data_IF_492946157283
#
_entry.id   IF_492946157283
#
_cell.length_a   1.000
_cell.length_b   1.000
_cell.length_c   1.000
_cell.angle_alpha   90.00
_cell.angle_beta   90.00
_cell.angle_gamma   90.00
#
_symmetry.space_group_name_H-M   'P 1'
#
loop_
_entity.id
_entity.type
_entity.pdbx_description
1 polymer ?
#
# COMPACT_ATOMS: atom_id res chain seq x y z
N UNK A 1 24.94 -12.29 19.72
CA UNK A 1 24.83 -13.12 18.96
C UNK A 1 23.28 -13.41 18.22
N UNK A 2 23.04 -14.03 17.42
CA UNK A 2 21.42 -14.11 16.73
C UNK A 2 20.48 -14.03 17.18
N UNK A 3 20.35 -14.23 18.51
CA UNK A 3 19.10 -14.05 19.58
C UNK A 3 18.68 -12.86 19.69
N UNK A 4 19.66 -11.63 19.29
CA UNK A 4 19.13 -10.82 20.18
C UNK A 4 18.80 -9.87 19.16
N UNK A 5 18.77 -10.81 18.09
CA UNK A 5 17.82 -9.78 16.65
C UNK A 5 16.60 -10.45 16.31
N UNK A 6 16.09 -11.10 16.80
CA UNK A 6 14.53 -11.89 16.36
C UNK A 6 13.73 -11.59 17.66
N UNK A 7 12.43 -11.30 16.36
CA UNK A 7 11.45 -11.21 17.45
C UNK A 7 11.32 -12.39 18.49
N UNK A 8 10.83 -11.99 19.68
CA UNK A 8 11.07 -12.75 20.80
C UNK A 8 9.48 -13.67 21.42
N UNK A 9 8.58 -13.06 20.42
CA UNK A 9 6.83 -13.49 20.51
C UNK A 9 6.44 -14.36 19.87
N UNK A 10 5.92 -15.34 20.00
CA UNK A 10 5.05 -16.78 19.44
C UNK A 10 4.64 -15.75 17.82
N UNK A 11 4.59 -16.87 16.76
CA UNK A 11 4.37 -16.44 15.70
C UNK A 11 3.25 -15.80 15.86
N UNK A 12 2.42 -17.21 16.08
CA UNK A 12 0.86 -16.73 16.45
C UNK A 12 0.34 -15.39 17.28
N UNK A 13 1.09 -15.44 18.49
CA UNK A 13 1.02 -13.85 18.97
C UNK A 13 1.07 -12.75 18.18
N UNK A 14 2.61 -12.45 17.47
CA UNK A 14 2.79 -11.53 16.68
C UNK A 14 1.55 -11.32 15.25
N UNK A 15 0.99 -11.97 14.73
CA UNK A 15 0.55 -12.46 13.49
C UNK A 15 -0.76 -11.92 13.60
N UNK A 16 -1.62 -12.17 15.28
CA UNK A 16 -3.02 -12.05 15.97
C UNK A 16 -2.69 -10.42 16.64
N UNK A 17 -1.53 -9.86 16.81
CA UNK A 17 -1.49 -8.59 17.14
C UNK A 17 -1.79 -7.66 15.98
N UNK A 18 -0.71 -7.99 15.16
CA UNK A 18 -0.77 -7.59 13.55
C UNK A 18 -2.21 -7.38 13.27
N UNK A 19 -3.47 -8.34 12.58
CA UNK A 19 -4.27 -8.34 12.70
C UNK A 19 -5.30 -7.49 13.32
N UNK A 20 -4.85 -7.22 14.86
CA UNK A 20 -6.25 -6.43 15.55
C UNK A 20 -5.69 -4.95 15.52
N UNK A 21 -4.85 -4.69 14.67
CA UNK A 21 -4.21 -3.39 14.31
C UNK A 21 -4.58 -2.42 13.24
N UNK A 22 -4.89 -4.05 12.29
CA UNK A 22 -5.37 -3.51 10.64
C UNK A 22 -6.46 -3.44 10.97
N UNK A 23 -7.25 -4.16 11.89
CA UNK A 23 -9.00 -4.05 12.37
C UNK A 23 -9.20 -2.63 12.99
N UNK A 24 -8.54 -1.80 13.53
CA UNK A 24 -8.10 -0.73 13.61
C UNK A 24 -8.07 0.47 12.83
N UNK A 25 -7.76 0.01 11.74
CA UNK A 25 -7.31 0.92 10.73
C UNK A 25 -9.02 0.88 9.58
N UNK A 26 -9.26 -0.72 9.57
CA UNK A 26 -10.52 -1.02 8.60
C UNK A 26 -11.79 -0.30 9.29
N UNK A 27 -11.56 0.38 10.70
CA UNK A 27 -12.65 1.04 11.27
C UNK A 27 -12.59 2.33 11.14
N UNK A 28 -11.37 2.80 11.05
CA UNK A 28 -11.15 4.19 11.00
C UNK A 28 -11.48 4.36 9.29
N UNK A 29 -10.92 3.47 8.62
CA UNK A 29 -11.41 3.75 7.02
C UNK A 29 -13.02 3.56 7.17
N UNK A 30 -13.86 2.61 7.46
CA UNK A 30 -15.69 2.56 7.40
C UNK A 30 -15.79 4.09 8.12
N UNK A 31 -15.37 4.56 9.23
CA UNK A 31 -16.00 5.98 9.29
C UNK A 31 -15.57 7.02 8.92
N UNK A 32 -14.38 7.02 8.26
CA UNK A 32 -14.40 7.69 6.93
C UNK A 32 -15.25 7.82 6.14
N UNK A 33 -15.51 6.57 5.62
CA UNK A 33 -16.59 5.87 4.17
C UNK A 33 -18.06 6.41 4.57
N UNK A 34 -18.11 6.64 5.66
CA UNK A 34 -19.66 6.76 6.27
C UNK A 34 -19.83 8.12 6.69
N UNK A 35 -18.49 9.30 6.76
CA UNK A 35 -19.15 10.66 7.46
C UNK A 35 -20.25 11.18 6.66
N UNK A 36 -20.32 11.12 5.58
CA UNK A 36 -21.82 11.79 4.82
C UNK A 36 -23.10 11.51 5.59
N UNK A 37 -22.80 10.34 6.11
CA UNK A 37 -24.32 9.59 6.50
C UNK A 37 -24.72 9.60 8.14
N UNK A 38 -23.23 9.62 8.57
CA UNK A 38 -22.95 10.03 9.86
C UNK A 38 -22.80 11.38 10.52
N UNK A 39 -22.39 12.31 9.67
CA UNK A 39 -22.24 13.57 9.79
C UNK A 39 -22.98 14.74 9.01
N UNK A 40 -24.48 14.56 8.71
CA UNK A 40 -25.41 14.57 7.03
C UNK A 40 -25.39 16.47 7.10
N UNK A 41 -25.98 16.98 6.13
CA UNK A 41 -26.29 17.94 5.87
C UNK A 41 -25.65 19.21 5.40
N UNK A 42 -24.58 18.67 5.42
CA UNK A 42 -23.68 19.87 4.39
C UNK A 42 -23.74 19.83 2.93
N UNK A 43 -23.41 21.10 2.42
CA UNK A 43 -23.75 21.35 1.27
C UNK A 43 -22.23 21.01 0.07
N UNK A 44 -21.25 20.52 0.99
CA UNK A 44 -19.83 20.21 0.74
C UNK A 44 -19.47 19.34 1.34
N UNK A 45 -18.33 18.21 1.11
CA UNK A 45 -17.19 17.44 2.20
C UNK A 45 -16.17 17.90 1.42
N UNK A 46 -15.10 18.57 2.08
CA UNK A 46 -13.74 18.32 1.63
C UNK A 46 -13.12 17.45 2.17
N UNK A 47 -12.27 16.60 1.36
CA UNK A 47 -11.54 15.89 2.44
C UNK A 47 -9.91 16.16 1.48
N UNK A 48 -9.61 15.57 2.86
CA UNK A 48 -7.98 15.86 3.43
C UNK A 48 -7.24 14.57 3.61
N UNK A 49 -6.82 13.52 3.28
CA UNK A 49 -6.54 12.57 3.68
C UNK A 49 -5.39 11.89 3.27
N UNK A 50 -4.37 11.46 4.57
CA UNK A 50 -3.49 10.78 4.24
C UNK A 50 -3.73 8.98 3.84
N UNK A 51 -2.63 8.31 3.33
CA UNK A 51 -3.12 6.75 3.10
C UNK A 51 -3.08 6.48 4.82
N UNK A 52 -4.03 5.46 4.82
CA UNK A 52 -4.17 4.62 6.10
C UNK A 52 -3.59 2.77 5.84
N UNK A 53 -2.62 2.56 6.46
CA UNK A 53 -1.31 1.92 6.63
C UNK A 53 -0.42 1.34 7.38
N UNK A 54 0.70 0.38 7.23
CA UNK A 54 1.50 0.73 8.45
C UNK A 54 2.21 -0.39 7.72
N UNK A 55 3.46 -0.30 8.14
CA UNK A 55 4.88 -1.68 7.88
C UNK A 55 4.38 -2.37 9.02
N UNK A 56 3.85 -3.62 8.74
CA UNK A 56 3.60 -4.58 9.87
C UNK A 56 5.42 -4.94 10.75
N UNK A 57 6.14 -5.12 9.99
CA UNK A 57 7.91 -5.15 10.79
C UNK A 57 8.04 -3.58 11.58
N UNK A 58 7.47 -2.27 11.25
CA UNK A 58 7.76 -1.49 12.41
C UNK A 58 7.41 -1.57 13.12
N UNK A 59 5.37 -1.68 13.52
CA UNK A 59 4.51 -2.30 14.28
C UNK A 59 5.53 -3.34 15.42
N UNK A 60 5.49 -4.51 15.03
CA UNK A 60 6.02 -5.76 15.58
C UNK A 60 8.00 -5.24 16.44
N UNK A 61 8.61 -4.51 15.35
CA UNK A 61 9.63 -4.10 15.94
C UNK A 61 9.53 -3.08 17.36
N UNK A 62 8.39 -2.22 17.13
CA UNK A 62 8.46 -1.38 18.13
C UNK A 62 7.47 -2.45 19.32
N UNK A 63 6.73 -2.67 19.34
CA UNK A 63 6.49 -3.76 20.19
C UNK A 63 7.74 -4.98 21.45
N UNK A 64 8.40 -5.12 19.93
CA UNK A 64 9.33 -6.00 20.33
C UNK A 64 10.38 -5.44 21.44
N UNK A 65 10.67 -4.18 20.75
CA UNK A 65 11.74 -3.36 21.61
C UNK A 65 10.81 -2.93 23.10
N UNK A 66 9.75 -2.25 23.03
CA UNK A 66 9.12 -1.90 24.25
C UNK A 66 8.36 -2.74 24.92
N UNK A 67 8.31 -3.92 24.68
CA UNK A 67 7.23 -5.10 25.49
C UNK A 67 8.68 -6.40 25.46
N UNK A 68 9.31 -6.75 24.50
CA UNK A 68 10.03 -7.96 24.27
C UNK A 68 8.78 -8.88 24.17
N UNK A 69 8.32 -9.91 25.06
CA UNK A 69 7.49 -10.56 24.63
C UNK A 69 6.20 -10.50 24.94
N UNK A 70 5.37 -10.37 24.17
CA UNK A 70 4.14 -10.01 23.70
C UNK A 70 2.87 -11.35 23.61
N UNK A 71 1.52 -10.95 23.96
CA UNK A 71 0.20 -11.52 23.33
C UNK A 71 -0.48 -9.94 22.65
N UNK A 72 -1.54 -10.70 22.09
CA UNK A 72 -2.67 -9.73 21.93
C UNK A 72 -3.08 -8.97 22.83
N UNK A 73 -3.26 -9.69 23.83
CA UNK A 73 -3.91 -9.12 25.39
C UNK A 73 -3.04 -8.11 26.17
N UNK A 74 -1.43 -8.26 26.36
CA UNK A 74 -0.55 -7.35 26.96
C UNK A 74 -0.01 -6.39 25.71
N UNK A 75 -0.42 -6.80 24.67
CA UNK A 75 -0.03 -5.72 23.65
C UNK A 75 -1.23 -3.77 23.57
N UNK A 76 -1.93 -4.72 24.04
CA UNK A 76 -3.57 -4.05 23.58
C UNK A 76 -3.67 -2.55 23.89
N UNK A 77 -3.20 -2.12 25.16
CA UNK A 77 -2.81 -0.70 25.81
C UNK A 77 -1.88 0.14 24.93
N UNK A 78 -0.98 -0.62 24.07
CA UNK A 78 0.11 -0.17 23.27
C UNK A 78 -0.37 -0.10 22.08
N UNK A 79 -1.34 -1.33 21.41
CA UNK A 79 -1.80 -0.63 20.67
C UNK A 79 -2.54 0.16 19.96
N UNK A 80 -3.53 0.51 21.44
CA UNK A 80 -4.34 1.79 21.21
C UNK A 80 -3.58 3.16 21.45
N UNK A 81 -2.57 3.20 22.30
CA UNK A 81 -1.88 4.49 22.15
C UNK A 81 -1.01 4.62 20.90
N UNK A 82 -0.72 3.95 19.75
CA UNK A 82 0.40 3.99 19.08
C UNK A 82 -0.73 4.32 17.25
N UNK A 83 -1.69 3.83 17.64
CA UNK A 83 -3.01 3.90 17.06
C UNK A 83 -3.45 5.53 17.20
N UNK A 84 -3.81 6.01 18.15
CA UNK A 84 -4.23 7.56 18.70
C UNK A 84 -3.07 8.64 18.22
N UNK A 85 -2.04 7.97 18.28
CA UNK A 85 -0.55 8.83 17.52
C UNK A 85 -0.54 8.85 15.99
N UNK A 86 -1.03 7.79 15.67
CA UNK A 86 -0.45 7.51 14.31
C UNK A 86 -1.39 8.35 13.39
N UNK A 87 -2.84 7.97 13.27
CA UNK A 87 -4.00 8.54 13.17
C UNK A 87 -4.89 9.70 13.91
N UNK A 88 -4.55 11.04 13.61
CA UNK A 88 -5.65 12.21 13.80
C UNK A 88 -6.33 12.42 12.95
N UNK A 89 -7.73 12.12 13.17
CA UNK A 89 -9.10 12.26 12.32
C UNK A 89 -9.33 14.21 12.80
N UNK A 90 -9.59 14.93 11.80
CA UNK A 90 -10.34 16.19 12.78
C UNK A 90 -11.07 16.79 11.38
N UNK A 91 -12.87 16.66 11.74
CA UNK A 91 -13.86 17.41 11.38
C UNK A 91 -14.22 19.02 12.19
N UNK A 92 -13.86 19.43 10.65
CA UNK A 92 -14.21 21.36 10.95
C UNK A 92 -15.11 21.54 10.01
N UNK A 93 -16.15 22.89 10.61
CA UNK A 93 -17.34 23.48 10.10
C UNK A 93 -16.61 24.40 9.52
N UNK A 94 -17.33 24.78 8.61
CA UNK A 94 -17.00 25.79 7.60
C UNK A 94 -18.29 26.32 6.68
N UNK A 95 -18.26 27.69 7.08
CA UNK A 95 -19.87 28.30 6.18
C UNK A 95 -18.83 29.19 5.52
N UNK A 96 -19.35 28.99 4.22
CA UNK A 96 -19.44 30.62 3.29
C UNK A 96 -20.68 31.57 2.49
N UNK A 97 -19.91 32.67 2.49
CA UNK A 97 -21.64 33.32 1.66
C UNK A 97 -21.46 32.94 0.64
N UNK A 98 -22.47 32.65 0.26
CA UNK A 98 -22.46 32.45 -1.52
C UNK A 98 -23.54 32.98 -1.82
N UNK A 99 -23.78 33.64 -3.41
CA UNK A 99 -25.02 34.23 -3.44
C UNK A 99 -26.03 33.74 -5.08
N UNK A 100 -27.02 33.72 -5.05
CA UNK A 100 -27.62 33.42 -6.23
C UNK A 100 -28.53 34.55 -6.75
N UNK A 101 -28.99 34.32 -8.11
CA UNK A 101 -29.44 35.11 -8.93
C UNK A 101 -30.94 34.42 -8.78
N UNK A 102 -31.86 35.31 -7.84
CA UNK A 102 -33.60 35.19 -7.62
C UNK A 102 -33.92 35.84 -8.82
N UNK A 103 -34.70 35.84 -9.82
CA UNK A 103 -35.84 36.25 -10.83
C UNK A 103 -37.51 36.60 -10.12
N UNK A 104 -37.43 37.56 -10.41
CA UNK A 104 -38.82 38.00 -10.25
C UNK A 104 -39.61 38.55 -11.51
N UNK A 105 -40.87 38.17 -11.65
CA UNK A 105 -41.78 39.64 -12.73
C UNK A 105 -42.86 39.97 -12.07
N UNK A 106 -42.75 41.00 -12.59
CA UNK A 106 -44.09 41.69 -12.44
C UNK A 106 -45.19 41.74 -12.78
N UNK A 107 -46.00 41.01 -12.37
CA UNK A 107 -47.58 40.30 -12.76
C UNK A 107 -48.40 41.92 -13.39
N UNK A 108 -48.23 42.76 -13.31
CA UNK A 108 -48.87 44.05 -14.28
C UNK A 108 -48.12 44.43 -15.09
N UNK A 109 -46.94 44.56 -15.04
CA UNK A 109 -46.19 45.33 -15.87
C UNK A 109 -45.27 43.81 -17.17
N UNK A 110 -45.12 42.59 -16.61
CA UNK A 110 -44.47 41.84 -17.22
C UNK A 110 -42.89 41.93 -17.24
N UNK A 111 -42.45 42.84 -16.63
CA UNK A 111 -40.98 43.64 -16.30
C UNK A 111 -40.39 42.56 -15.21
N UNK A 112 -39.57 41.83 -15.77
CA UNK A 112 -38.35 40.80 -14.82
C UNK A 112 -37.26 41.22 -14.29
N UNK A 113 -37.00 41.02 -12.90
CA UNK A 113 -36.03 41.99 -12.46
C UNK A 113 -34.86 40.68 -11.45
N UNK A 114 -33.80 41.11 -11.98
CA UNK A 114 -32.88 40.29 -11.12
C UNK A 114 -32.23 40.67 -9.84
N UNK A 115 -31.65 39.41 -8.80
CA UNK A 115 -30.99 40.15 -7.32
C UNK A 115 -30.56 39.35 -7.01
N UNK A 116 -29.27 39.57 -6.61
CA UNK A 116 -28.56 38.65 -5.63
C UNK A 116 -28.99 38.73 -5.03
N UNK A 117 -29.19 37.35 -4.17
CA UNK A 117 -29.28 36.80 -2.72
C UNK A 117 -28.22 36.08 -2.11
N UNK A 118 -28.29 36.50 -0.84
CA UNK A 118 -26.82 35.72 -0.09
C UNK A 118 -27.56 34.63 0.22
N UNK A 119 -26.80 33.13 0.64
CA UNK A 119 -27.18 32.30 1.35
C UNK A 119 -25.91 31.61 1.86
N UNK A 120 -25.99 30.85 2.91
CA UNK A 120 -25.48 30.15 3.66
C UNK A 120 -25.00 28.93 2.89
N UNK A 121 -23.24 28.46 2.74
CA UNK A 121 -22.99 27.30 2.18
C UNK A 121 -21.94 26.54 3.14
N UNK A 122 -22.26 25.36 3.86
CA UNK A 122 -21.62 24.92 4.90
C UNK A 122 -21.08 23.46 4.71
N UNK A 123 -19.75 23.74 4.77
CA UNK A 123 -18.67 23.14 4.55
C UNK A 123 -18.14 21.76 5.56
N UNK A 124 -18.01 20.52 5.41
CA UNK A 124 -17.31 19.80 6.29
C UNK A 124 -16.09 19.61 5.74
N UNK A 125 -14.88 20.13 6.76
CA UNK A 125 -13.73 19.60 6.19
C UNK A 125 -12.76 18.32 6.89
N UNK A 126 -12.68 17.56 5.97
CA UNK A 126 -12.31 15.95 6.55
C UNK A 126 -10.84 15.72 6.64
N UNK A 127 -10.11 16.12 7.56
CA UNK A 127 -8.49 15.64 7.90
C UNK A 127 -8.00 14.90 8.41
N UNK A 128 -7.42 13.33 7.56
CA UNK A 128 -6.66 12.66 8.36
C UNK A 128 -4.91 12.83 7.86
N UNK A 129 -4.25 12.51 9.27
CA UNK A 129 -2.65 13.06 9.21
C UNK A 129 -2.29 11.24 9.77
N UNK A 130 -1.49 10.83 8.91
CA UNK A 130 -0.80 9.44 9.56
C UNK A 130 0.85 9.49 9.86
N UNK A 131 0.78 9.78 10.88
CA UNK A 131 2.18 9.96 11.60
C UNK A 131 3.06 8.53 11.20
N UNK A 132 3.74 7.96 11.00
CA UNK A 132 4.35 6.84 10.76
C UNK A 132 5.13 6.10 12.18
N UNK A 133 4.87 4.89 12.23
CA UNK A 133 5.23 3.95 13.47
C UNK A 133 6.61 4.72 13.68
N UNK A 134 7.41 4.40 12.74
CA UNK A 134 8.69 5.01 12.84
C UNK A 134 9.08 5.87 13.58
N UNK A 135 8.52 7.27 13.36
CA UNK A 135 8.48 8.63 14.16
C UNK A 135 7.66 8.30 15.43
N UNK A 136 6.71 7.97 16.16
CA UNK A 136 6.29 7.15 17.46
C UNK A 136 7.05 6.34 17.60
N UNK A 137 8.26 5.63 17.25
CA UNK A 137 9.27 5.05 18.31
C UNK A 137 10.19 5.86 18.42
N UNK A 138 10.32 7.24 17.25
CA UNK A 138 11.55 7.99 17.79
C UNK A 138 11.29 9.01 19.25
N UNK A 139 10.28 9.16 19.48
CA UNK A 139 9.56 9.94 20.37
C UNK A 139 8.95 8.90 21.82
N UNK A 140 8.80 7.73 21.70
CA UNK A 140 8.02 7.08 22.48
C UNK A 140 9.35 6.08 23.23
N UNK A 141 10.36 5.71 22.85
CA UNK A 141 11.26 4.68 22.90
C UNK A 141 12.89 5.61 23.86
N UNK A 142 13.21 4.94 24.73
CA UNK A 142 14.51 4.80 25.06
C UNK A 142 15.49 5.04 23.92
N UNK A 143 16.35 5.79 24.62
CA UNK A 143 17.90 5.85 23.48
C UNK A 143 18.05 4.08 23.12
N UNK A 144 18.37 2.75 24.26
CA UNK A 144 18.48 1.64 23.92
C UNK A 144 17.42 1.53 23.20
N UNK A 145 16.28 1.46 23.90
CA UNK A 145 15.04 0.29 23.23
C UNK A 145 14.89 1.27 21.47
N UNK A 146 14.96 2.22 20.97
CA UNK A 146 15.42 2.71 19.90
C UNK A 146 16.48 2.00 18.95
N UNK A 147 17.65 2.01 19.83
CA UNK A 147 18.73 0.97 19.50
C UNK A 147 18.12 0.08 18.71
N UNK A 148 17.67 -1.02 19.80
CA UNK A 148 16.74 -2.43 19.56
C UNK A 148 15.68 -2.36 18.48
N UNK A 149 14.98 -1.64 18.60
CA UNK A 149 13.67 -1.16 17.16
C UNK A 149 14.38 -0.86 16.07
N UNK A 150 15.33 -0.26 15.56
CA UNK A 150 16.05 -0.59 14.42
C UNK A 150 16.77 -1.86 14.13
N UNK A 151 17.47 -2.40 14.87
CA UNK A 151 17.91 -3.69 14.49
C UNK A 151 16.97 -5.24 14.26
N UNK A 152 15.88 -4.49 15.03
CA UNK A 152 15.04 -6.15 14.58
C UNK A 152 14.10 -5.18 13.17
N UNK A 153 14.19 -4.10 13.28
CA UNK A 153 13.36 -3.63 11.10
C UNK A 153 14.37 -3.84 10.36
N UNK A 154 15.70 -4.00 10.73
CA UNK A 154 16.59 -3.95 9.69
C UNK A 154 16.50 -5.78 9.50
N UNK A 155 16.91 -6.34 10.49
CA UNK A 155 16.57 -8.00 10.43
C UNK A 155 15.11 -8.30 9.94
N UNK A 156 14.25 -7.98 10.31
CA UNK A 156 12.51 -8.04 10.24
C UNK A 156 12.37 -8.77 11.44
N UNK A 157 13.16 -8.69 12.04
CA UNK A 157 12.72 -9.68 13.37
C UNK A 157 13.57 -11.34 12.78
N UNK A 158 14.35 -11.53 11.82
CA UNK A 158 14.55 -13.07 11.50
C UNK A 158 13.34 -13.94 11.16
N UNK A 159 12.34 -13.10 10.50
CA UNK A 159 11.17 -13.51 10.48
C UNK A 159 10.49 -12.72 9.27
N UNK A 160 11.18 -12.57 7.74
CA UNK A 160 10.62 -11.62 7.12
C UNK A 160 9.51 -11.83 6.38
N UNK A 161 8.73 -13.27 6.18
CA UNK A 161 7.64 -13.68 5.41
C UNK A 161 6.43 -13.84 6.80
N UNK A 162 6.70 -13.51 7.96
CA UNK A 162 5.44 -13.59 9.15
C UNK A 162 4.35 -12.95 8.93
N UNK A 163 4.31 -11.59 7.79
CA UNK A 163 2.59 -11.02 8.35
C UNK A 163 2.47 -11.41 6.52
N UNK A 164 3.50 -12.45 5.72
CA UNK A 164 2.65 -12.90 4.47
C UNK A 164 3.60 -12.40 3.59
N UNK A 165 3.01 -12.27 2.18
CA UNK A 165 3.81 -12.39 0.48
C UNK A 165 4.57 -11.00 0.52
N UNK A 166 4.90 -10.00 1.49
CA UNK A 166 5.28 -8.78 1.60
C UNK A 166 6.87 -8.99 1.15
N UNK A 167 7.39 -8.04 0.36
CA UNK A 167 9.23 -7.90 0.57
C UNK A 167 9.60 -7.97 1.69
N UNK A 168 10.48 -9.17 2.35
CA UNK A 168 11.49 -8.70 3.42
C UNK A 168 12.37 -7.57 3.54
N UNK A 169 12.55 -6.20 2.20
CA UNK A 169 13.62 -5.38 1.65
C UNK A 169 12.87 -4.20 2.77
N UNK A 170 12.91 -3.78 3.36
CA UNK A 170 12.45 -2.78 4.28
C UNK A 170 13.22 -1.50 3.84
N UNK A 171 13.72 -1.07 2.86
CA UNK A 171 14.55 -0.92 2.53
C UNK A 171 13.70 1.15 1.55
N UNK A 172 13.68 1.91 1.48
CA UNK A 172 13.47 2.66 0.51
C UNK A 172 12.85 2.73 -0.81
N UNK A 173 11.76 3.12 -1.18
CA UNK A 173 11.47 3.04 -2.88
C UNK A 173 13.09 3.73 -3.84
N UNK A 174 13.33 2.74 -4.46
CA UNK A 174 14.51 3.56 -5.49
C UNK A 174 14.25 4.59 -6.22
N UNK A 175 15.50 5.81 -6.76
CA UNK A 175 15.19 6.43 -7.54
C UNK A 175 15.87 5.65 -8.88
N UNK A 176 15.28 6.29 -10.20
CA UNK A 176 15.74 5.82 -11.10
C UNK A 176 16.80 6.48 -12.22
N UNK A 177 16.86 7.59 -11.83
CA UNK A 177 18.09 8.45 -11.76
C UNK A 177 19.32 8.08 -12.58
N UNK A 178 19.71 8.29 -13.69
CA UNK A 178 20.93 7.61 -14.30
C UNK A 178 20.68 6.46 -14.74
N UNK A 179 19.28 5.65 -14.93
CA UNK A 179 19.64 3.85 -14.94
C UNK A 179 18.74 4.09 -16.48
N UNK A 180 19.59 3.23 -17.24
CA UNK A 180 19.62 3.16 -18.32
C UNK A 180 19.11 2.04 -18.87
N UNK A 181 17.86 1.48 -19.24
CA UNK A 181 17.38 0.21 -19.32
C UNK A 181 17.63 -0.13 -21.05
N UNK A 182 17.77 -1.23 -20.94
CA UNK A 182 18.07 -1.92 -22.69
C UNK A 182 17.03 -2.63 -22.39
N UNK A 183 16.02 -2.21 -23.72
CA UNK A 183 15.04 -3.09 -24.34
C UNK A 183 15.54 -4.12 -25.48
N UNK A 184 14.84 -5.20 -24.94
CA UNK A 184 14.76 -6.76 -25.66
C UNK A 184 13.82 -6.47 -26.87
N UNK A 185 13.45 -7.66 -27.56
CA UNK A 185 12.79 -7.91 -28.60
C UNK A 185 11.37 -8.14 -28.31
N UNK A 186 10.97 -8.71 -27.29
CA UNK A 186 9.32 -8.80 -27.28
C UNK A 186 8.73 -7.49 -26.92
N UNK A 187 7.43 -7.48 -27.24
CA UNK A 187 6.91 -6.04 -27.31
C UNK A 187 6.61 -5.68 -25.45
N UNK A 188 6.89 -4.67 -25.34
CA UNK A 188 6.75 -4.07 -23.57
C UNK A 188 5.47 -3.15 -23.83
N UNK A 189 4.87 -2.66 -22.45
CA UNK A 189 4.06 -1.36 -21.71
C UNK A 189 4.47 -0.92 -21.14
N UNK A 190 5.00 0.51 -21.88
CA UNK A 190 5.54 1.75 -20.98
C UNK A 190 4.36 2.29 -20.38
N UNK A 191 3.18 2.62 -20.66
CA UNK A 191 2.05 2.65 -20.33
C UNK A 191 1.45 1.95 -19.00
N UNK A 192 1.64 0.61 -18.61
CA UNK A 192 1.35 -0.02 -17.66
C UNK A 192 2.36 0.42 -16.31
N UNK A 193 4.03 0.61 -16.99
CA UNK A 193 4.68 0.87 -16.09
C UNK A 193 4.83 2.32 -15.69
N UNK A 194 4.81 3.80 -15.92
CA UNK A 194 4.14 4.34 -15.95
C UNK A 194 3.34 4.54 -14.92
N UNK A 195 1.93 4.00 -15.15
CA UNK A 195 0.78 3.73 -14.27
C UNK A 195 1.31 3.30 -13.16
N UNK A 196 1.96 2.22 -12.77
CA UNK A 196 2.28 1.78 -11.71
C UNK A 196 3.25 2.42 -10.85
N UNK A 197 4.48 3.28 -11.62
CA UNK A 197 4.67 4.09 -11.12
C UNK A 197 4.63 5.49 -10.30
N UNK A 198 2.86 5.58 -10.49
CA UNK A 198 2.39 6.79 -9.82
C UNK A 198 2.01 5.88 -8.88
N UNK A 199 1.74 5.08 -8.62
CA UNK A 199 1.33 4.69 -7.45
C UNK A 199 2.17 4.52 -6.39
N UNK A 200 4.08 4.62 -6.70
CA UNK A 200 4.60 4.68 -5.74
C UNK A 200 4.38 5.63 -4.69
N UNK A 201 4.56 5.40 -2.92
CA UNK A 201 3.89 6.31 -2.18
C UNK A 201 2.69 5.86 -1.50
N UNK A 202 1.51 4.89 -1.96
CA UNK A 202 0.37 4.34 -1.64
C UNK A 202 1.14 3.43 -0.14
N UNK A 203 0.12 3.75 0.78
CA UNK A 203 0.98 2.55 2.09
C UNK A 203 -0.93 1.49 2.44
N UNK A 204 -0.95 0.77 2.70
CA UNK A 204 -1.98 -0.22 2.97
C UNK A 204 -2.83 -1.02 1.64
N UNK A 205 -2.57 -0.77 0.34
CA UNK A 205 -2.64 -1.21 -0.61
C UNK A 205 -4.10 -0.89 -0.99
N UNK A 206 -5.16 -0.16 -0.14
CA UNK A 206 -6.19 -0.34 -0.31
C UNK A 206 -7.32 -0.15 -1.43
N UNK A 207 -6.69 0.96 -2.80
CA UNK A 207 -7.01 0.82 -4.05
C UNK A 207 -7.45 -0.36 -4.74
N UNK A 208 -5.86 -1.57 -4.85
CA UNK A 208 -5.88 -2.67 -5.08
C UNK A 208 -6.61 -3.84 -4.64
N UNK A 209 -6.44 -4.07 -3.24
CA UNK A 209 -7.30 -5.07 -2.43
C UNK A 209 -8.68 -5.20 -2.57
N UNK A 210 -9.58 -3.86 -2.45
CA UNK A 210 -10.95 -3.71 -2.53
C UNK A 210 -11.65 -3.75 -3.39
N UNK A 211 -10.39 -3.09 -5.47
CA UNK A 211 -10.77 -3.27 -6.26
C UNK A 211 -11.17 -4.86 -6.82
N UNK A 212 -9.64 -5.25 -5.96
CA UNK A 212 -10.36 -7.64 -6.06
C UNK A 212 -11.07 -7.57 -5.34
N UNK A 213 -11.89 -7.13 -4.61
CA UNK A 213 -13.33 -7.79 -4.16
C UNK A 213 -13.18 -7.76 -2.79
N UNK A 214 -11.81 -7.88 -1.81
CA UNK A 214 -11.40 -8.00 -0.66
C UNK A 214 -12.35 -6.59 0.61
N UNK A 215 -12.95 -7.12 1.11
CA UNK A 215 -13.37 -5.96 2.63
C UNK A 215 -12.64 -5.77 3.57
N UNK A 216 -11.46 -5.98 3.74
CA UNK A 216 -9.87 -5.64 4.73
C UNK A 216 -9.00 -6.30 3.80
N UNK A 217 -7.65 -5.46 4.62
CA UNK A 217 -6.82 -5.72 4.04
C UNK A 217 -6.20 -6.97 3.77
N UNK A 218 -5.54 -7.21 3.18
CA UNK A 218 -4.93 -8.56 2.95
C UNK A 218 -3.65 -8.88 2.13
N UNK A 219 -2.94 -9.71 2.06
CA UNK A 219 -1.66 -9.10 0.99
C UNK A 219 -1.76 -8.88 0.07
N UNK A 220 -1.32 -7.60 -0.93
CA UNK A 220 -1.70 -7.21 -1.46
C UNK A 220 -0.81 -7.15 -2.80
N UNK A 221 0.23 -7.55 -3.04
CA UNK A 221 1.46 -7.76 -3.83
C UNK A 221 0.57 -8.28 -5.50
N UNK A 222 -0.04 -9.02 -5.36
CA UNK A 222 -0.69 -9.69 -6.47
C UNK A 222 -2.30 -8.77 -6.39
N UNK A 223 -3.03 -8.73 -5.96
CA UNK A 223 -4.21 -7.35 -6.09
C UNK A 223 -2.89 -6.54 -7.22
N UNK A 224 -2.32 -5.67 -6.62
CA UNK A 224 -1.33 -4.28 -7.72
C UNK A 224 -1.30 -4.95 -8.87
N UNK A 225 -0.54 -5.77 -8.87
CA UNK A 225 0.04 -6.05 -10.29
C UNK A 225 -1.27 -6.34 -11.22
N UNK A 226 -2.35 -7.40 -10.36
CA UNK A 226 -3.69 -7.39 -11.60
C UNK A 226 -4.33 -6.04 -11.57
N UNK A 227 -4.26 -5.06 -10.19
CA UNK A 227 -5.29 -4.03 -10.88
C UNK A 227 -4.20 -3.59 -11.87
N UNK A 228 -3.21 -3.07 -11.88
CA UNK A 228 -3.07 -2.70 -12.99
C UNK A 228 -2.58 -3.07 -14.84
N UNK A 229 -2.83 -4.54 -14.71
CA UNK A 229 -3.01 -5.00 -15.81
C UNK A 229 -4.52 -4.63 -16.62
N UNK A 230 -5.59 -4.57 -15.09
CA UNK A 230 -6.64 -4.29 -15.41
C UNK A 230 -6.84 -3.02 -16.35
N UNK A 231 -6.52 -2.07 -15.14
CA UNK A 231 -6.22 -0.38 -15.69
C UNK A 231 -5.68 -0.56 -17.63
N UNK A 232 -4.63 -1.33 -17.79
CA UNK A 232 -3.98 -1.20 -19.20
C UNK A 232 -5.04 -2.13 -20.11
N UNK A 233 -6.09 -2.37 -19.77
CA UNK A 233 -6.73 -2.92 -20.68
C UNK A 233 -6.89 -4.80 -20.62
N UNK A 234 -5.98 -4.98 -19.92
CA UNK A 234 -6.07 -6.95 -19.65
C UNK A 234 -6.74 -7.32 -18.54
N UNK A 235 -7.66 -7.94 -18.67
CA UNK A 235 -8.67 -8.67 -17.47
C UNK A 235 -8.10 -9.83 -16.96
N UNK A 236 -6.98 -10.14 -17.71
CA UNK A 236 -6.55 -11.73 -16.82
C UNK A 236 -4.83 -11.22 -17.23
N UNK A 237 -3.86 -11.94 -16.52
CA UNK A 237 -4.30 -12.48 -15.41
C UNK A 237 -4.56 -11.57 -14.10
N UNK A 238 -5.55 -12.13 -13.44
CA UNK A 238 -6.30 -11.70 -12.02
C UNK A 238 -6.30 -12.42 -11.07
N UNK A 239 -4.97 -11.84 -9.81
CA UNK A 239 -4.69 -13.01 -9.46
C UNK A 239 -4.43 -12.02 -7.85
N UNK A 240 -4.95 -12.96 -6.60
CA UNK A 240 -4.60 -12.46 -5.44
C UNK A 240 -3.20 -13.35 -4.73
N UNK A 241 -3.39 -14.73 -5.05
CA UNK A 241 -2.39 -15.92 -4.89
C UNK A 241 -1.05 -15.93 -6.02
N UNK A 242 0.43 -15.40 -4.82
CA UNK A 242 1.40 -15.77 -6.48
C UNK A 242 1.56 -17.06 -6.98
N UNK A 243 1.32 -18.12 -5.85
CA UNK A 243 1.78 -19.28 -6.05
C UNK A 243 0.01 -20.25 -6.70
N UNK A 244 -0.51 -20.32 -5.96
CA UNK A 244 -1.65 -20.88 -6.05
C UNK A 244 -2.59 -20.66 -7.75
N UNK A 245 -2.04 -19.08 -7.99
CA UNK A 245 -3.40 -18.49 -9.11
C UNK A 245 -2.00 -18.26 -10.03
N UNK A 246 -1.06 -17.18 -9.78
CA UNK A 246 -0.25 -16.40 -10.56
C UNK A 246 0.51 -16.89 -11.86
N UNK A 247 1.58 -17.77 -10.76
CA UNK A 247 2.36 -19.08 -11.37
C UNK A 247 2.33 -19.54 -12.56
N UNK A 248 1.36 -20.48 -12.13
CA UNK A 248 0.45 -21.47 -13.10
C UNK A 248 -0.39 -20.59 -14.14
N UNK A 249 -0.91 -19.48 -13.74
CA UNK A 249 -1.52 -18.44 -14.95
C UNK A 249 -0.85 -18.49 -16.25
N UNK A 250 0.75 -18.23 -15.62
CA UNK A 250 1.52 -17.97 -16.99
C UNK A 250 2.52 -19.18 -17.60
N UNK A 251 2.85 -20.24 -16.35
CA UNK A 251 3.24 -21.34 -16.98
C UNK A 251 2.30 -22.20 -17.91
N UNK A 252 0.62 -22.49 -17.33
CA UNK A 252 0.01 -23.03 -18.46
C UNK A 252 -0.39 -22.70 -19.61
N UNK A 253 -0.05 -21.42 -19.82
CA UNK A 253 -0.15 -20.31 -21.58
C UNK A 253 1.40 -20.52 -22.05
N UNK A 254 2.44 -20.65 -21.23
CA UNK A 254 3.76 -21.21 -21.98
C UNK A 254 4.32 -19.60 -22.12
N UNK A 255 3.83 -18.59 -20.81
CA UNK A 255 4.55 -17.39 -20.85
C UNK A 255 4.99 -17.64 -19.74
N UNK A 256 6.04 -18.69 -19.50
CA UNK A 256 6.86 -18.04 -18.27
C UNK A 256 8.42 -18.00 -18.92
N UNK A 257 9.30 -17.12 -17.80
CA UNK A 257 10.47 -17.09 -18.02
C UNK A 257 11.25 -17.73 -17.05
N UNK A 258 12.53 -18.68 -17.17
CA UNK A 258 13.13 -18.68 -14.83
C UNK A 258 13.64 -17.77 -14.99
N UNK A 259 14.48 -17.51 -13.96
CA UNK A 259 15.26 -16.86 -13.37
C UNK A 259 16.56 -16.72 -14.57
N UNK A 260 17.32 -15.34 -15.01
CA UNK A 260 17.87 -15.26 -15.96
C UNK A 260 17.17 -15.70 -17.90
N UNK A 261 16.07 -15.19 -17.38
CA UNK A 261 15.36 -15.03 -19.37
C UNK A 261 15.95 -13.55 -19.36
N UNK A 262 16.56 -13.77 -20.61
CA UNK A 262 17.39 -12.46 -21.11
C UNK A 262 15.95 -11.21 -21.43
N UNK A 263 15.14 -11.95 -22.45
CA UNK A 263 14.30 -10.90 -23.03
C UNK A 263 13.16 -10.96 -22.16
N UNK A 264 13.06 -10.44 -21.14
CA UNK A 264 12.15 -9.24 -20.31
C UNK A 264 11.55 -8.21 -20.79
N UNK A 265 10.23 -7.71 -20.48
CA UNK A 265 10.22 -6.93 -21.43
C UNK A 265 9.05 -6.01 -19.94
N UNK A 266 9.15 -4.27 -20.57
CA UNK A 266 8.37 -3.70 -19.49
C UNK A 266 6.98 -4.03 -19.72
N UNK A 267 6.39 -3.79 -17.93
CA UNK A 267 4.80 -4.65 -18.01
C UNK A 267 5.00 -6.18 -17.75
N UNK A 268 6.21 -6.73 -18.12
CA UNK A 268 5.92 -8.58 -17.18
C UNK A 268 5.95 -8.46 -15.41
N UNK A 269 5.35 -9.67 -15.73
CA UNK A 269 5.43 -10.12 -13.69
C UNK A 269 6.71 -10.55 -13.38
N UNK A 270 7.31 -10.60 -12.33
CA UNK A 270 8.46 -10.56 -11.67
C UNK A 270 7.48 -11.40 -10.38
N UNK A 271 8.60 -12.52 -10.08
CA UNK A 271 8.01 -13.68 -8.83
C UNK A 271 9.12 -13.84 -8.40
N UNK A 272 9.04 -13.71 -7.08
CA UNK A 272 9.63 -14.18 -5.68
C UNK A 272 9.43 -15.25 -4.89
N UNK A 273 10.41 -16.19 -4.45
CA UNK A 273 10.50 -17.36 -3.25
C UNK A 273 11.86 -16.79 -2.64
N UNK A 274 11.08 -16.47 -1.45
CA UNK A 274 12.22 -15.39 -0.46
C UNK A 274 13.14 -16.42 0.24
N UNK A 275 12.13 -17.51 0.90
CA UNK A 275 12.56 -18.68 1.59
C UNK A 275 13.23 -20.05 0.78
N UNK A 276 13.13 -19.70 -0.46
CA UNK A 276 13.53 -20.98 -1.27
C UNK A 276 12.85 -22.07 -1.21
N UNK A 277 11.43 -22.13 -0.60
CA UNK A 277 10.66 -23.44 -0.53
C UNK A 277 10.02 -24.02 -2.15
N UNK A 278 10.38 -22.94 -2.78
CA UNK A 278 9.84 -23.93 -3.88
C UNK A 278 8.64 -22.96 -4.56
N UNK A 279 8.16 -22.35 -3.37
CA UNK A 279 6.53 -21.52 -3.78
C UNK A 279 6.73 -20.07 -3.83
N UNK A 280 6.29 -19.47 -4.69
CA UNK A 280 6.15 -18.04 -4.86
C UNK A 280 5.66 -17.11 -3.99
N UNK A 281 6.15 -16.14 -2.81
CA UNK A 281 6.21 -15.37 -2.10
C UNK A 281 5.58 -14.01 -2.48
N UNK A 282 5.77 -13.45 -3.04
CA UNK A 282 5.61 -12.17 -3.88
C UNK A 282 5.66 -12.07 -5.24
N UNK A 283 5.11 -11.02 -5.89
CA UNK A 283 4.94 -10.68 -7.50
C UNK A 283 5.26 -8.82 -7.47
N UNK A 284 5.59 -8.21 -8.45
CA UNK A 284 6.17 -7.29 -8.86
C UNK A 284 5.71 -7.29 -10.56
N UNK A 285 5.90 -5.89 -10.62
CA UNK A 285 5.56 -5.40 -12.54
C UNK A 285 7.09 -5.14 -12.81
N UNK A 286 7.55 -5.13 -13.80
CA UNK A 286 8.82 -5.14 -14.42
C UNK A 286 9.06 -3.61 -15.33
N UNK A 287 9.52 -2.57 -14.53
CA UNK A 287 9.67 -1.77 -15.33
C UNK A 287 10.72 -1.92 -16.68
N UNK A 288 11.89 -3.00 -16.23
CA UNK A 288 12.73 -3.03 -17.40
C UNK A 288 14.21 -3.67 -16.64
N UNK A 289 15.12 -3.81 -17.58
CA UNK A 289 16.26 -4.11 -16.88
C UNK A 289 17.47 -3.32 -17.74
N UNK A 290 18.81 -3.19 -16.95
CA UNK A 290 19.93 -2.40 -17.55
C UNK A 290 20.76 -3.46 -17.86
N UNK A 291 20.57 -4.57 -17.77
CA UNK A 291 21.54 -5.92 -18.29
C UNK A 291 22.45 -6.65 -17.13
N UNK A 292 22.43 -5.61 -16.12
CA UNK A 292 22.52 -6.34 -14.20
C UNK A 292 21.37 -6.25 -13.45
N UNK A 293 20.82 -5.35 -13.87
CA UNK A 293 19.57 -5.52 -12.82
C UNK A 293 18.12 -5.43 -13.10
N UNK A 294 17.46 -6.03 -12.52
CA UNK A 294 15.97 -5.70 -13.07
C UNK A 294 15.34 -5.04 -12.22
N UNK A 295 14.50 -4.09 -12.58
CA UNK A 295 13.77 -2.67 -12.04
C UNK A 295 12.33 -3.02 -11.67
N UNK A 296 11.72 -3.11 -10.49
CA UNK A 296 10.18 -3.31 -10.82
C UNK A 296 9.13 -2.19 -10.03
N UNK A 297 8.30 -1.98 -10.03
CA UNK A 297 7.10 -1.24 -9.30
C UNK A 297 6.34 -2.64 -8.25
N UNK A 298 6.45 -2.40 -7.00
CA UNK A 298 6.17 -3.50 -6.05
C UNK A 298 4.91 -3.03 -5.40
N UNK A 299 4.11 -3.83 -5.29
CA UNK A 299 2.95 -3.47 -3.95
C UNK A 299 3.32 -4.11 -3.02
N UNK A 300 3.10 -3.65 -1.69
CA UNK A 300 3.10 -4.23 -0.49
C UNK A 300 4.38 -5.05 0.12
N UNK A 301 5.73 -3.92 -0.80
CA UNK A 301 7.10 -3.51 -0.02
C UNK A 301 6.78 -2.90 1.34
N UNK A 302 6.98 -3.79 2.62
CA UNK A 302 6.61 -3.27 3.82
C UNK A 302 5.04 -2.49 3.70
N UNK A 303 4.25 -3.03 3.36
CA UNK A 303 3.41 -2.10 3.16
C UNK A 303 2.92 -1.18 2.19
N UNK A 304 3.78 -0.78 1.46
CA UNK A 304 3.94 0.12 0.25
C UNK A 304 4.30 -0.23 -0.88
N UNK A 305 3.71 0.79 -1.85
CA UNK A 305 3.98 0.38 -2.95
C UNK A 305 5.37 1.01 -3.58
N UNK A 306 6.25 0.08 -3.99
CA UNK A 306 8.06 1.16 -4.15
C UNK A 306 8.58 0.73 -5.24
N UNK A 307 9.24 1.10 -6.10
CA UNK A 307 10.28 0.93 -6.56
C UNK A 307 11.53 0.41 -6.40
N UNK A 308 12.22 -0.99 -6.59
CA UNK A 308 12.83 -1.96 -6.52
C UNK A 308 13.68 -2.19 -7.08
N UNK A 309 15.14 -2.68 -7.37
CA UNK A 309 15.55 -3.76 -7.50
C UNK A 309 16.61 -4.89 -7.53
N UNK A 310 17.09 -5.76 -8.03
CA UNK A 310 17.50 -6.85 -8.14
C UNK A 310 18.69 -7.23 -9.65
N UNK A 311 19.85 -7.75 -8.49
CA UNK A 311 20.43 -8.27 -9.50
C UNK A 311 19.89 -9.68 -10.74
N UNK A 312 20.13 -9.41 -12.01
CA UNK A 312 19.53 -10.44 -12.96
C UNK A 312 19.39 -11.86 -12.51
N UNK A 313 20.67 -12.12 -11.73
CA UNK A 313 21.01 -13.50 -11.30
C UNK A 313 20.10 -14.11 -9.97
N UNK A 314 19.57 -12.88 -9.42
CA UNK A 314 19.37 -12.80 -7.65
C UNK A 314 18.39 -14.29 -7.49
N UNK A 315 18.92 -14.99 -6.53
CA UNK A 315 18.12 -16.53 -5.93
C UNK A 315 17.01 -16.57 -5.55
N UNK A 316 16.43 -15.32 -5.12
CA UNK A 316 15.42 -15.27 -4.71
C UNK A 316 14.50 -15.32 -5.97
N UNK A 317 14.67 -14.54 -7.12
CA UNK A 317 13.80 -14.86 -8.48
C UNK A 317 13.19 -15.86 -8.96
N UNK A 318 12.04 -16.77 -8.64
CA UNK A 318 11.71 -17.69 -9.24
C UNK A 318 11.65 -17.64 -10.31
N UNK A 319 11.28 -16.63 -11.45
CA UNK A 319 10.89 -16.32 -12.62
C UNK A 319 9.91 -14.86 -12.60
N UNK A 320 9.50 -15.06 -14.40
CA UNK A 320 8.94 -14.36 -14.76
C UNK A 320 7.59 -14.48 -15.61
N UNK A 321 6.17 -13.70 -15.32
CA UNK A 321 5.53 -13.68 -16.09
C UNK A 321 5.64 -12.95 -16.85
N UNK A 322 5.24 -13.40 -18.36
CA UNK A 322 5.80 -12.92 -19.64
C UNK A 322 4.43 -12.45 -20.22
N UNK A 323 4.00 -11.11 -20.26
CA UNK A 323 2.77 -10.64 -20.96
C UNK A 323 2.82 -10.34 -22.20
N UNK A 324 1.36 -10.42 -22.70
CA UNK A 324 1.62 -10.58 -24.63
C UNK A 324 0.70 -9.10 -24.46
N UNK A 325 1.50 -8.11 -24.80
CA UNK A 325 0.99 -6.70 -25.36
C UNK A 325 0.87 -6.67 -26.72
N UNK A 326 0.77 -7.28 -27.42
CA UNK A 326 0.22 -7.30 -29.03
C UNK A 326 -1.30 -6.87 -28.93
#
# INVERSE_FOLDING_TARGET
GILGTSYTSEDSDLVATENNYAAKENELQQQIDNIESTHPGYDEYRYDLDSIGHNPHELASYLTALLQTYTPQSAQAELNRVFAMQYTLTLTEETEIRYRTETSTDPETGETTTEEVPYEYHILNVKLTNKPISEIAEELLTPQQLEMYRVYLETSGNKPLIFGGGSPDMGASEDLSGVQLVNGTRPGNTAVVDLAKRQVGNVGGRPFWSWYGFNSRVEWCACFVSWCYNQAGKSEPRFAGCQSQGVPWFQSRGQWGARGYENIAPGDAIFFDWDGDGSADHVGLVIGTDGERVYTVEGNSGDACKIKSYPVNYSCIKGYGLMNWN
#
